data_IF_598581405272
#
_entry.id   IF_598581405272
#
_cell.length_a   1.000
_cell.length_b   1.000
_cell.length_c   1.000
_cell.angle_alpha   90.00
_cell.angle_beta   90.00
_cell.angle_gamma   90.00
#
_symmetry.space_group_name_H-M   'P 1'
#
loop_
_entity.id
_entity.type
_entity.pdbx_description
1 polymer ?
#
# COMPACT_ATOMS: atom_id res chain seq x y z
N UNK A 1 15.13 179.47 52.80
CA UNK A 1 14.03 179.77 52.43
C UNK A 1 13.15 178.61 53.15
N UNK A 2 12.57 179.05 54.34
CA UNK A 2 11.38 179.78 54.38
C UNK A 2 10.07 178.83 53.67
N UNK A 3 9.01 178.61 54.56
CA UNK A 3 7.82 178.53 55.97
C UNK A 3 7.46 177.81 56.21
N UNK A 4 6.77 177.63 57.16
CA UNK A 4 5.51 177.10 58.01
C UNK A 4 5.42 175.58 57.80
N UNK A 5 4.35 174.73 58.79
CA UNK A 5 3.89 175.62 60.35
C UNK A 5 3.19 174.50 61.27
N UNK A 6 3.30 174.46 62.37
CA UNK A 6 2.56 174.08 63.55
C UNK A 6 2.17 172.69 63.80
N UNK A 7 2.39 171.84 64.96
CA UNK A 7 1.94 171.65 66.30
C UNK A 7 0.70 171.31 66.55
N UNK A 8 0.40 170.12 67.42
CA UNK A 8 1.34 170.02 69.13
C UNK A 8 0.95 169.12 69.91
N UNK A 9 1.59 167.93 70.72
CA UNK A 9 0.96 168.10 72.08
C UNK A 9 1.63 166.62 73.30
N UNK A 10 1.52 166.54 74.24
CA UNK A 10 2.71 165.95 75.41
C UNK A 10 2.36 164.62 75.63
N UNK A 11 2.79 163.98 76.95
CA UNK A 11 4.31 163.40 76.90
C UNK A 11 4.44 162.41 77.49
N UNK A 12 5.36 162.19 78.07
CA UNK A 12 6.24 160.41 79.19
C UNK A 12 6.12 159.42 78.87
N UNK A 13 7.11 158.79 78.74
CA UNK A 13 7.25 157.54 79.41
C UNK A 13 8.51 156.43 79.21
N UNK A 14 9.87 156.58 79.33
CA UNK A 14 10.77 155.43 79.48
C UNK A 14 12.05 154.94 80.59
N UNK A 15 11.33 153.58 80.94
CA UNK A 15 12.15 153.15 81.88
C UNK A 15 11.28 150.82 81.69
N UNK A 16 11.55 150.70 81.07
CA UNK A 16 11.27 149.06 80.71
C UNK A 16 11.62 148.30 79.79
N UNK A 17 12.53 148.61 78.41
CA UNK A 17 12.88 148.06 77.72
C UNK A 17 13.93 146.83 77.49
N UNK A 18 14.83 146.41 78.74
CA UNK A 18 15.82 145.36 78.35
C UNK A 18 15.28 144.53 78.53
N UNK A 19 14.70 143.40 79.39
CA UNK A 19 14.28 142.29 79.69
C UNK A 19 13.69 141.10 78.58
N UNK A 20 12.48 141.96 77.57
CA UNK A 20 12.07 141.34 76.30
C UNK A 20 12.82 140.74 74.99
N UNK A 21 13.96 141.62 74.92
CA UNK A 21 15.11 140.94 74.14
C UNK A 21 15.87 139.62 74.41
N UNK A 22 16.49 139.38 75.60
CA UNK A 22 17.13 138.49 75.74
C UNK A 22 16.13 136.78 75.49
N UNK A 23 15.26 136.77 76.01
CA UNK A 23 13.94 135.40 75.81
C UNK A 23 13.85 134.83 74.22
N UNK A 24 13.60 136.51 73.69
CA UNK A 24 13.57 136.04 71.72
C UNK A 24 14.81 136.14 71.19
N UNK A 25 16.49 136.10 71.79
CA UNK A 25 17.42 135.63 71.55
C UNK A 25 17.38 134.22 71.69
N UNK A 26 17.18 133.83 72.89
CA UNK A 26 17.22 132.76 73.76
C UNK A 26 16.25 131.55 72.62
N UNK A 27 15.33 132.17 72.30
CA UNK A 27 14.23 130.97 71.97
C UNK A 27 15.07 130.91 70.35
N UNK A 28 15.36 132.11 69.55
CA UNK A 28 15.76 132.48 68.68
C UNK A 28 17.29 131.24 68.38
N UNK A 29 17.88 131.28 69.58
CA UNK A 29 19.14 129.89 69.57
C UNK A 29 18.90 129.01 69.88
N UNK A 30 17.91 128.40 70.88
CA UNK A 30 17.39 127.42 71.09
C UNK A 30 16.19 126.45 69.81
N UNK A 31 16.11 127.49 69.26
CA UNK A 31 15.28 126.65 68.15
C UNK A 31 15.78 126.90 66.64
N UNK A 32 17.03 127.39 66.25
CA UNK A 32 17.97 127.14 65.58
C UNK A 32 19.08 126.02 65.39
N UNK A 33 19.01 125.58 66.91
CA UNK A 33 20.19 124.56 67.75
C UNK A 33 19.12 123.12 66.92
N UNK A 34 17.86 123.14 67.50
CA UNK A 34 17.12 122.43 66.93
C UNK A 34 17.17 121.72 65.88
N UNK A 35 16.46 123.35 64.75
CA UNK A 35 16.83 123.24 63.21
C UNK A 35 18.10 122.31 62.90
N UNK A 36 19.24 122.77 63.19
CA UNK A 36 20.26 122.33 62.96
C UNK A 36 20.46 120.87 63.06
N UNK A 37 20.22 120.24 64.55
CA UNK A 37 20.17 118.83 64.64
C UNK A 37 18.88 118.38 63.91
N UNK A 38 17.54 119.12 63.51
CA UNK A 38 16.96 118.12 62.35
C UNK A 38 17.58 117.84 61.46
N UNK A 39 17.92 119.29 60.73
CA UNK A 39 18.78 119.35 59.54
C UNK A 39 19.48 117.94 59.29
N UNK A 40 20.81 118.03 60.53
CA UNK A 40 21.58 117.00 60.75
C UNK A 40 20.73 115.63 60.62
N UNK A 41 19.83 115.09 61.34
CA UNK A 41 18.95 114.46 60.98
C UNK A 41 18.59 113.66 59.65
N UNK A 42 18.08 114.61 59.15
CA UNK A 42 17.57 114.75 57.65
C UNK A 42 18.67 113.93 56.91
N UNK A 43 19.70 115.08 56.71
CA UNK A 43 20.90 114.97 56.18
C UNK A 43 21.56 112.74 56.21
N UNK A 44 21.02 112.60 57.54
CA UNK A 44 22.09 111.12 57.82
C UNK A 44 20.66 110.28 57.01
N UNK A 45 19.19 110.53 57.60
CA UNK A 45 18.48 109.80 56.56
C UNK A 45 18.62 109.87 55.02
N UNK A 46 18.84 110.67 54.38
CA UNK A 46 19.16 111.11 53.23
C UNK A 46 19.93 110.13 51.97
N UNK A 47 20.95 110.21 52.91
CA UNK A 47 22.31 109.48 52.43
C UNK A 47 21.63 108.31 53.00
N UNK A 48 21.30 107.40 53.76
CA UNK A 48 20.70 106.37 53.51
C UNK A 48 19.64 105.63 53.25
N UNK A 49 18.67 106.60 52.65
CA UNK A 49 17.77 106.17 51.56
C UNK A 49 18.34 106.23 50.22
N UNK A 50 19.69 107.01 49.58
CA UNK A 50 20.56 107.58 48.41
C UNK A 50 20.81 105.72 48.36
N UNK A 51 21.78 105.52 49.77
CA UNK A 51 22.43 104.40 49.25
C UNK A 51 21.35 103.25 49.30
N UNK A 52 20.40 102.94 49.45
CA UNK A 52 19.36 102.03 49.24
C UNK A 52 18.48 101.96 48.05
N UNK A 53 18.64 103.20 47.47
CA UNK A 53 18.05 103.72 46.00
C UNK A 53 19.34 103.06 44.99
N UNK A 54 20.87 103.07 44.97
CA UNK A 54 21.40 102.46 44.67
C UNK A 54 21.80 100.99 44.94
N UNK A 55 21.37 100.56 45.80
CA UNK A 55 21.60 99.08 46.38
C UNK A 55 20.04 98.27 45.09
N UNK A 56 18.63 98.85 45.27
CA UNK A 56 17.72 98.66 44.83
C UNK A 56 18.37 98.72 42.94
N UNK A 57 18.76 99.72 43.01
CA UNK A 57 18.78 99.69 41.21
C UNK A 57 20.15 99.06 40.89
N UNK A 58 21.06 98.48 41.65
CA UNK A 58 21.93 96.97 41.39
C UNK A 58 20.96 95.99 40.82
N UNK A 59 20.16 95.70 42.27
CA UNK A 59 19.13 94.24 42.13
C UNK A 59 18.12 94.48 41.53
N UNK A 60 17.81 95.50 40.60
CA UNK A 60 16.57 95.48 39.59
C UNK A 60 17.65 95.44 38.49
N UNK A 61 19.06 95.93 38.08
CA UNK A 61 19.61 95.84 36.61
C UNK A 61 20.30 94.04 37.18
N UNK A 62 20.16 93.58 37.97
CA UNK A 62 20.53 91.83 37.99
C UNK A 62 19.44 91.19 37.63
N UNK A 63 18.08 91.18 38.34
CA UNK A 63 16.90 90.69 37.76
C UNK A 63 16.20 91.03 36.68
N UNK A 64 16.72 92.23 36.43
CA UNK A 64 16.51 92.72 34.25
C UNK A 64 17.47 91.52 33.46
N UNK A 65 18.31 91.21 33.79
CA UNK A 65 19.58 90.56 33.16
C UNK A 65 19.11 89.05 33.10
N UNK A 66 18.77 88.60 34.55
CA UNK A 66 18.69 87.24 34.53
C UNK A 66 17.19 87.06 33.80
N UNK A 67 15.89 87.59 33.78
CA UNK A 67 15.40 87.80 33.26
C UNK A 67 15.22 87.41 31.42
N UNK A 68 16.24 88.72 31.13
CA UNK A 68 16.23 88.29 29.78
C UNK A 68 17.25 86.96 29.37
N UNK A 69 18.03 86.49 30.15
CA UNK A 69 18.65 84.91 29.86
C UNK A 69 17.65 84.03 29.90
N UNK A 70 16.29 83.88 30.89
CA UNK A 70 15.32 83.50 30.90
C UNK A 70 14.70 82.91 30.04
N UNK A 71 14.27 84.06 29.81
CA UNK A 71 13.39 84.68 28.48
C UNK A 71 14.27 83.91 27.08
N UNK A 72 15.52 84.26 27.07
CA UNK A 72 15.92 83.32 25.80
C UNK A 72 15.88 81.96 25.57
N UNK A 73 16.15 81.51 26.99
CA UNK A 73 16.05 79.99 27.25
C UNK A 73 14.75 79.15 26.90
N UNK A 74 13.94 79.68 27.00
CA UNK A 74 11.97 79.50 27.21
C UNK A 74 12.11 80.04 25.60
N UNK A 75 12.51 80.68 24.74
CA UNK A 75 12.41 80.70 23.05
C UNK A 75 13.38 79.50 22.39
N UNK A 76 14.67 78.88 23.11
CA UNK A 76 15.25 77.93 22.36
C UNK A 76 14.35 76.58 22.86
N UNK A 77 13.95 76.63 23.80
CA UNK A 77 12.54 75.85 24.10
C UNK A 77 11.80 75.27 23.64
N UNK A 78 11.13 76.47 23.48
CA UNK A 78 9.75 76.58 22.40
C UNK A 78 10.47 75.93 21.24
N UNK A 79 11.27 76.18 20.03
CA UNK A 79 12.17 75.88 19.41
C UNK A 79 11.96 74.47 19.05
N UNK A 80 12.61 74.28 19.87
CA UNK A 80 12.89 72.45 20.29
C UNK A 80 11.89 71.71 20.24
N UNK A 81 10.59 72.23 20.94
CA UNK A 81 9.50 71.73 21.23
C UNK A 81 8.42 71.58 20.08
N UNK A 82 8.46 72.78 19.37
CA UNK A 82 8.05 72.57 17.62
C UNK A 82 8.77 71.33 17.03
N UNK A 83 10.34 71.62 16.71
CA UNK A 83 11.05 70.55 15.94
C UNK A 83 10.52 69.27 16.68
N UNK A 84 10.27 69.03 17.85
CA UNK A 84 9.84 67.61 18.41
C UNK A 84 8.81 67.16 18.02
N UNK A 85 7.99 68.38 17.97
CA UNK A 85 6.28 67.92 17.99
C UNK A 85 6.13 67.25 16.46
N UNK A 86 6.95 68.29 15.71
CA UNK A 86 6.92 67.92 13.64
C UNK A 86 7.25 66.26 13.81
N UNK A 87 8.20 66.21 14.63
CA UNK A 87 8.67 64.94 14.29
C UNK A 87 8.23 63.67 15.13
N UNK A 88 7.39 63.79 15.70
CA UNK A 88 6.34 62.76 16.31
C UNK A 88 4.82 62.57 15.12
N UNK A 89 4.87 63.67 14.79
CA UNK A 89 3.46 63.86 14.10
C UNK A 89 4.08 63.24 12.74
N UNK A 90 5.07 63.12 12.36
CA UNK A 90 5.51 62.26 10.72
C UNK A 90 6.11 60.45 11.29
N UNK A 91 6.18 60.54 12.28
CA UNK A 91 6.46 59.24 13.26
C UNK A 91 5.08 58.58 13.32
N UNK A 92 4.18 59.28 13.81
CA UNK A 92 2.78 58.81 13.97
C UNK A 92 2.05 58.46 12.70
N UNK A 93 2.24 59.05 11.25
CA UNK A 93 1.46 59.15 9.76
C UNK A 93 2.25 58.05 9.40
N UNK A 94 3.70 57.66 9.89
CA UNK A 94 4.61 56.28 9.13
C UNK A 94 4.02 55.24 10.13
N UNK A 95 3.64 55.28 11.10
CA UNK A 95 3.33 53.71 12.14
C UNK A 95 1.79 53.73 11.38
N UNK A 96 0.88 54.36 11.03
CA UNK A 96 -0.33 54.17 10.73
C UNK A 96 -0.70 53.69 9.66
N UNK A 97 0.48 54.50 8.04
CA UNK A 97 0.56 53.57 6.76
C UNK A 97 1.58 52.04 7.51
N UNK A 98 2.64 51.67 8.23
CA UNK A 98 2.78 50.70 7.98
C UNK A 98 2.08 49.62 8.66
N UNK A 99 0.90 50.15 9.42
CA UNK A 99 0.27 49.21 10.27
C UNK A 99 -0.95 48.90 9.21
N UNK A 100 -1.33 50.30 8.15
CA UNK A 100 -2.37 49.64 7.07
C UNK A 100 -1.92 48.71 6.26
N UNK A 101 -0.71 48.63 5.86
CA UNK A 101 -0.33 48.09 4.94
C UNK A 101 0.20 46.35 5.22
N UNK A 102 0.27 46.32 6.77
CA UNK A 102 0.61 45.01 7.47
C UNK A 102 -1.25 44.09 7.65
N UNK A 103 -2.11 45.13 7.93
CA UNK A 103 -2.66 44.74 7.47
C UNK A 103 -3.94 44.13 6.26
N UNK A 104 -3.09 44.98 5.42
CA UNK A 104 -3.74 43.80 3.81
C UNK A 104 -2.76 43.18 3.28
N UNK A 105 -1.53 42.70 3.69
CA UNK A 105 -0.17 41.93 3.43
C UNK A 105 -1.05 40.42 4.27
N UNK A 106 -1.49 40.83 5.31
CA UNK A 106 -2.11 39.55 6.23
C UNK A 106 -3.49 38.96 5.39
N UNK A 107 -4.28 39.75 5.08
CA UNK A 107 -5.88 39.44 4.65
C UNK A 107 -5.32 38.63 2.59
N UNK A 108 -4.46 39.40 2.45
CA UNK A 108 -3.81 39.22 1.07
C UNK A 108 -2.87 37.58 1.20
N UNK A 109 -2.16 37.36 2.32
CA UNK A 109 -1.78 36.18 2.17
C UNK A 109 -2.75 34.95 3.02
N UNK A 110 -4.00 35.61 3.81
CA UNK A 110 -4.98 34.80 4.57
C UNK A 110 -6.05 34.79 2.63
N UNK A 111 -6.36 34.92 2.12
CA UNK A 111 -6.51 34.67 0.51
C UNK A 111 -5.96 33.67 0.06
N UNK A 112 -4.78 34.07 -0.33
CA UNK A 112 -3.50 33.19 -0.85
C UNK A 112 -3.51 31.25 -0.43
N UNK A 113 -3.84 31.09 0.85
CA UNK A 113 -3.96 30.31 1.80
C UNK A 113 -4.90 29.47 1.40
N UNK A 114 -6.56 30.45 1.72
CA UNK A 114 -7.50 29.42 1.42
C UNK A 114 -7.89 28.60 0.25
N UNK A 115 -7.39 29.63 -0.76
CA UNK A 115 -6.69 28.76 -1.97
C UNK A 115 -5.98 28.31 -2.27
N UNK A 116 -4.91 27.81 -1.87
CA UNK A 116 -4.15 27.02 -1.73
C UNK A 116 -4.66 25.42 -0.84
N UNK A 117 -5.69 25.86 0.02
CA UNK A 117 -5.97 24.70 1.21
C UNK A 117 -7.40 24.16 -0.20
N UNK A 118 -8.19 24.96 -0.87
CA UNK A 118 -8.85 24.61 -2.03
C UNK A 118 -8.20 23.88 -2.82
N UNK A 119 -7.20 24.04 -3.42
CA UNK A 119 -6.59 23.29 -4.51
C UNK A 119 -6.07 22.18 -4.14
N UNK A 120 -5.43 22.37 -2.71
CA UNK A 120 -4.86 20.80 -2.16
C UNK A 120 -6.33 19.71 -1.88
N UNK A 121 -7.18 20.16 -1.21
CA UNK A 121 -8.29 19.75 -1.41
C UNK A 121 -9.03 18.29 -2.48
N UNK A 122 -9.33 19.69 -3.58
CA UNK A 122 -9.48 19.25 -4.93
C UNK A 122 -8.65 18.10 -5.67
N UNK A 123 -7.20 18.47 -5.33
CA UNK A 123 -6.03 17.35 -5.70
C UNK A 123 -6.21 16.00 -4.87
N UNK A 124 -6.42 16.30 -3.61
CA UNK A 124 -6.46 14.87 -2.80
C UNK A 124 -7.91 14.11 -3.66
N UNK A 125 -9.29 14.85 -3.72
CA UNK A 125 -10.16 13.86 -4.31
C UNK A 125 -9.45 13.82 -5.66
N UNK A 126 -8.96 14.29 -6.47
CA UNK A 126 -8.59 13.43 -8.02
C UNK A 126 -7.61 12.28 -7.82
N UNK A 127 -6.77 12.65 -6.54
CA UNK A 127 -6.13 11.24 -6.42
C UNK A 127 -6.58 9.97 -5.89
N UNK A 128 -7.44 10.01 -4.85
CA UNK A 128 -8.91 8.90 -4.88
C UNK A 128 -9.26 8.99 -5.90
N UNK A 129 -9.95 9.51 -6.79
CA UNK A 129 -10.77 8.94 -8.05
C UNK A 129 -10.12 7.86 -8.74
N UNK A 130 -8.92 8.76 -8.72
CA UNK A 130 -7.28 8.06 -9.81
C UNK A 130 -6.75 6.56 -9.21
N UNK A 131 -6.99 6.54 -8.13
CA UNK A 131 -6.74 5.40 -7.15
C UNK A 131 -7.94 4.39 -7.15
N UNK A 132 -9.15 4.76 -6.83
CA UNK A 132 -10.15 3.67 -7.30
C UNK A 132 -10.50 3.19 -8.76
N UNK A 133 -10.64 4.31 -9.72
CA UNK A 133 -10.32 3.56 -11.08
C UNK A 133 -9.28 2.57 -11.38
N UNK A 134 -7.74 3.03 -10.44
CA UNK A 134 -7.09 1.62 -10.67
C UNK A 134 -7.51 0.77 -10.29
N UNK A 135 -7.63 0.35 -9.25
CA UNK A 135 -8.20 -0.56 -8.76
C UNK A 135 -9.36 -1.35 -9.07
N UNK A 136 -10.38 -0.75 -10.02
CA UNK A 136 -11.55 -1.48 -10.60
C UNK A 136 -10.74 -1.59 -11.93
N UNK A 137 -9.76 -1.00 -12.63
CA UNK A 137 -9.29 -1.67 -14.37
C UNK A 137 -8.14 -3.26 -13.41
N UNK A 138 -7.42 -3.13 -12.66
CA UNK A 138 -6.69 -3.85 -11.97
C UNK A 138 -7.51 -5.44 -11.95
N UNK A 139 -9.01 -5.04 -10.95
CA UNK A 139 -9.86 -6.20 -10.37
C UNK A 139 -10.32 -6.82 -12.04
N UNK A 140 -11.28 -5.59 -13.22
CA UNK A 140 -11.34 -5.84 -14.18
C UNK A 140 -10.23 -6.61 -15.28
N UNK A 141 -9.24 -6.56 -14.86
CA UNK A 141 -8.26 -7.35 -15.89
C UNK A 141 -7.84 -8.82 -15.49
N UNK A 142 -8.06 -8.47 -14.27
CA UNK A 142 -7.76 -9.95 -12.90
C UNK A 142 -8.68 -10.69 -13.40
N UNK A 143 -10.03 -10.58 -13.39
CA UNK A 143 -11.03 -11.33 -14.15
C UNK A 143 -11.00 -11.73 -15.90
N UNK A 144 -10.35 -10.63 -16.37
CA UNK A 144 -10.25 -10.76 -18.06
C UNK A 144 -9.87 -12.68 -18.54
N UNK A 145 -10.40 -13.40 -19.37
CA UNK A 145 -10.22 -14.55 -19.29
C UNK A 145 -8.50 -14.89 -20.28
N UNK A 146 -8.02 -14.22 -20.70
CA UNK A 146 -6.91 -14.53 -21.07
C UNK A 146 -5.99 -14.27 -19.63
N UNK A 147 -6.44 -13.29 -18.71
CA UNK A 147 -5.33 -13.28 -17.45
C UNK A 147 -5.82 -14.77 -16.59
N UNK A 148 -6.86 -15.43 -16.41
CA UNK A 148 -7.66 -16.55 -15.18
C UNK A 148 -7.00 -17.52 -16.43
N UNK A 149 -7.02 -17.93 -17.76
CA UNK A 149 -6.00 -19.06 -18.51
C UNK A 149 -4.80 -18.61 -18.11
N UNK A 150 -3.99 -17.66 -18.24
CA UNK A 150 -2.49 -17.56 -18.41
C UNK A 150 -2.39 -18.24 -16.45
N UNK A 151 -3.07 -17.96 -15.75
CA UNK A 151 -3.12 -18.10 -14.21
C UNK A 151 -2.91 -19.48 -14.43
N UNK A 152 -4.30 -20.11 -15.04
CA UNK A 152 -4.22 -21.57 -14.57
C UNK A 152 -3.26 -22.47 -15.63
N UNK A 153 -2.98 -21.92 -16.48
CA UNK A 153 -1.56 -22.49 -17.48
C UNK A 153 -0.20 -22.48 -16.36
N UNK A 154 -0.13 -21.27 -15.61
CA UNK A 154 1.20 -21.16 -15.22
C UNK A 154 1.30 -22.63 -13.81
N UNK A 155 0.21 -22.38 -13.11
CA UNK A 155 -0.12 -23.86 -12.08
C UNK A 155 0.29 -24.94 -12.77
N UNK A 156 -0.72 -25.03 -13.84
CA UNK A 156 -0.12 -26.48 -14.44
C UNK A 156 1.12 -26.82 -15.33
N UNK A 157 1.92 -25.75 -15.48
CA UNK A 157 3.60 -25.35 -15.64
C UNK A 157 3.90 -26.11 -14.26
N UNK A 158 3.60 -25.32 -13.63
CA UNK A 158 4.77 -25.73 -11.70
C UNK A 158 4.86 -27.55 -11.50
N UNK A 159 3.13 -27.78 -11.75
CA UNK A 159 2.57 -29.11 -11.55
C UNK A 159 3.65 -29.97 -11.81
N UNK A 160 3.55 -29.70 -13.35
CA UNK A 160 4.46 -30.80 -14.40
C UNK A 160 5.85 -30.41 -14.34
N UNK A 161 6.59 -29.24 -13.63
CA UNK A 161 7.72 -29.42 -13.06
C UNK A 161 8.11 -30.26 -11.64
N UNK A 162 7.45 -29.94 -10.97
CA UNK A 162 6.97 -31.03 -10.12
C UNK A 162 7.05 -32.87 -10.26
N UNK A 163 6.18 -32.83 -10.72
CA UNK A 163 5.70 -34.65 -11.40
C UNK A 163 7.23 -34.36 -12.32
N UNK A 164 8.11 -33.86 -13.08
CA UNK A 164 8.87 -33.94 -13.51
C UNK A 164 10.39 -34.20 -12.84
N UNK A 165 10.36 -33.68 -11.67
CA UNK A 165 10.90 -33.16 -10.60
C UNK A 165 11.19 -34.94 -9.76
N UNK A 166 9.95 -35.34 -9.53
CA UNK A 166 9.78 -36.49 -8.65
C UNK A 166 10.49 -37.84 -9.78
N UNK A 167 9.97 -37.69 -10.98
CA UNK A 167 10.04 -38.33 -11.76
C UNK A 167 11.36 -38.82 -12.53
N UNK A 168 12.35 -37.88 -12.32
CA UNK A 168 14.11 -37.40 -12.46
C UNK A 168 14.74 -38.19 -11.07
N UNK A 169 14.03 -38.06 -9.78
CA UNK A 169 14.68 -38.72 -8.90
C UNK A 169 14.08 -40.06 -8.79
N UNK A 170 12.86 -40.91 -9.41
CA UNK A 170 12.58 -42.14 -9.28
C UNK A 170 13.48 -42.81 -10.17
N UNK A 171 13.74 -41.96 -11.32
CA UNK A 171 14.43 -42.87 -12.37
C UNK A 171 16.23 -42.53 -12.30
N UNK A 172 17.02 -41.98 -11.13
CA UNK A 172 17.78 -41.63 -10.44
C UNK A 172 18.19 -43.29 -9.50
N UNK A 173 16.88 -43.03 -8.60
CA UNK A 173 17.18 -44.56 -7.58
C UNK A 173 16.62 -45.71 -8.05
N UNK A 174 16.54 -46.70 -8.35
CA UNK A 174 16.53 -48.32 -8.67
C UNK A 174 15.80 -48.94 -7.22
N UNK A 175 15.46 -48.23 -6.47
CA UNK A 175 14.79 -48.22 -4.99
C UNK A 175 13.25 -47.32 -5.60
N UNK A 176 13.39 -46.69 -6.80
CA UNK A 176 11.95 -45.52 -6.76
C UNK A 176 10.82 -46.32 -7.17
N UNK A 177 9.95 -45.27 -6.57
CA UNK A 177 8.80 -46.05 -6.65
C UNK A 177 7.99 -46.91 -8.04
N UNK A 178 7.56 -46.36 -8.74
CA UNK A 178 7.66 -46.21 -10.54
C UNK A 178 8.35 -47.47 -10.69
N UNK A 179 9.87 -47.55 -10.49
CA UNK A 179 11.03 -48.57 -10.86
C UNK A 179 10.64 -49.87 -10.39
N UNK A 180 10.65 -50.24 -9.38
CA UNK A 180 10.18 -50.76 -8.13
C UNK A 180 9.15 -51.28 -8.44
N UNK A 181 7.68 -51.26 -8.82
CA UNK A 181 6.52 -51.50 -8.83
C UNK A 181 6.84 -51.89 -10.74
N UNK A 182 7.58 -51.54 -11.35
CA UNK A 182 7.43 -52.64 -13.09
C UNK A 182 8.65 -53.64 -12.68
N UNK A 183 9.55 -53.76 -11.95
CA UNK A 183 10.42 -54.40 -11.86
C UNK A 183 9.70 -56.05 -10.65
N UNK A 184 8.60 -55.23 -9.86
CA UNK A 184 8.23 -56.46 -9.57
C UNK A 184 7.18 -57.58 -10.29
N UNK A 185 6.23 -56.68 -11.48
CA UNK A 185 5.52 -57.07 -12.15
C UNK A 185 6.14 -57.75 -13.22
N UNK A 186 7.59 -57.13 -14.32
CA UNK A 186 8.56 -58.02 -14.81
C UNK A 186 8.80 -59.91 -14.11
N UNK A 187 8.82 -59.83 -12.46
CA UNK A 187 9.32 -60.70 -11.98
C UNK A 187 8.39 -61.99 -11.48
N UNK A 188 6.66 -61.23 -11.16
CA UNK A 188 5.55 -61.76 -11.77
C UNK A 188 5.46 -62.84 -13.29
N UNK A 189 5.50 -61.95 -14.24
CA UNK A 189 5.21 -62.37 -15.62
C UNK A 189 6.27 -63.51 -16.04
N UNK A 190 7.27 -63.04 -15.36
CA UNK A 190 8.77 -64.66 -15.68
C UNK A 190 8.45 -65.60 -15.04
N UNK A 191 7.59 -65.69 -13.64
CA UNK A 191 7.49 -66.88 -12.96
C UNK A 191 6.14 -67.60 -13.50
N UNK A 192 5.14 -66.39 -14.11
CA UNK A 192 4.24 -67.44 -14.91
C UNK A 192 4.83 -67.87 -15.97
N UNK A 193 5.64 -67.48 -17.18
CA UNK A 193 5.90 -67.71 -18.50
C UNK A 193 6.99 -68.93 -17.58
N UNK A 194 7.38 -69.15 -16.60
CA UNK A 194 8.49 -70.26 -16.32
C UNK A 194 7.12 -71.77 -15.38
N UNK A 195 6.02 -71.28 -15.35
CA UNK A 195 4.92 -72.35 -14.59
C UNK A 195 4.31 -72.76 -16.25
N UNK A 196 3.52 -71.93 -17.08
CA UNK A 196 3.47 -72.75 -17.98
C UNK A 196 3.95 -73.21 -19.17
N UNK A 197 5.91 -73.28 -19.50
CA UNK A 197 6.78 -73.87 -19.92
C UNK A 197 6.66 -75.02 -19.16
N UNK A 198 6.64 -74.91 -18.21
CA UNK A 198 6.61 -76.48 -17.34
C UNK A 198 5.49 -77.43 -17.64
N UNK A 199 4.04 -76.58 -17.63
CA UNK A 199 2.62 -77.48 -17.88
C UNK A 199 2.62 -77.97 -19.26
N UNK A 200 3.20 -76.81 -20.10
CA UNK A 200 3.31 -76.91 -21.61
C UNK A 200 4.33 -78.69 -22.01
N UNK A 201 5.53 -78.50 -21.31
CA UNK A 201 6.45 -79.82 -21.23
C UNK A 201 5.44 -80.77 -20.89
N UNK A 202 4.66 -80.75 -19.84
CA UNK A 202 4.20 -81.68 -18.84
C UNK A 202 3.07 -82.82 -20.07
N UNK A 203 2.10 -81.74 -20.94
CA UNK A 203 1.62 -81.84 -21.65
C UNK A 203 2.21 -82.43 -22.74
N UNK A 204 2.93 -82.09 -23.69
CA UNK A 204 3.77 -82.50 -24.84
C UNK A 204 4.44 -84.10 -24.46
N UNK A 205 4.81 -84.39 -23.10
CA UNK A 205 5.19 -86.03 -22.68
C UNK A 205 4.23 -86.43 -22.84
N UNK A 206 2.73 -86.29 -22.11
CA UNK A 206 1.49 -87.24 -22.20
C UNK A 206 1.28 -87.37 -23.48
N UNK A 207 0.74 -86.49 -24.11
CA UNK A 207 1.07 -86.00 -26.03
C UNK A 207 1.56 -87.59 -26.73
N UNK A 208 3.04 -87.88 -26.32
CA UNK A 208 4.01 -88.17 -27.12
C UNK A 208 3.54 -89.69 -26.34
N UNK A 209 3.61 -90.18 -25.24
CA UNK A 209 2.99 -91.41 -24.40
C UNK A 209 1.55 -91.72 -25.37
N UNK A 210 1.16 -91.14 -25.32
CA UNK A 210 -0.90 -91.40 -25.93
C UNK A 210 -0.62 -91.51 -27.64
N UNK A 211 0.42 -90.92 -28.29
CA UNK A 211 0.86 -91.62 -29.56
C UNK A 211 1.00 -92.75 -29.83
N UNK A 212 2.37 -93.21 -29.01
CA UNK A 212 2.76 -94.49 -28.31
C UNK A 212 1.76 -95.72 -27.86
N UNK A 213 0.99 -95.67 -27.47
CA UNK A 213 -0.09 -96.27 -27.26
C UNK A 213 -1.37 -96.73 -28.16
N UNK A 214 -1.44 -95.60 -29.01
CA UNK A 214 -2.50 -95.11 -30.54
C UNK A 214 -2.00 -96.08 -31.46
N UNK A 215 -0.52 -96.20 -31.45
CA UNK A 215 0.80 -96.46 -32.41
C UNK A 215 0.27 -98.27 -32.20
N UNK A 216 0.57 -98.70 -30.82
CA UNK A 216 0.31 -99.91 -30.47
C UNK A 216 -0.68 -100.54 -30.95
N UNK A 217 -2.29 -100.12 -30.71
CA UNK A 217 -3.42 -100.35 -30.91
C UNK A 217 -3.69 -100.29 -32.53
N UNK A 218 -2.75 -99.45 -33.11
CA UNK A 218 -3.29 -99.33 -34.81
C UNK A 218 -2.64 -100.97 -35.43
N UNK A 219 -1.53 -101.33 -34.95
CA UNK A 219 -0.61 -102.44 -35.25
C UNK A 219 -2.18 -103.98 -34.75
N UNK A 220 -2.23 -103.93 -33.58
CA UNK A 220 -3.45 -104.98 -33.39
C UNK A 220 -4.27 -105.02 -33.87
N UNK A 221 -5.27 -103.57 -34.69
CA UNK A 221 -6.25 -103.67 -35.21
C UNK A 221 -6.08 -104.07 -36.49
N UNK A 222 -4.64 -103.61 -37.07
CA UNK A 222 -4.41 -104.18 -38.68
C UNK A 222 -3.85 -105.80 -38.30
N UNK A 223 -3.37 -106.52 -37.54
CA UNK A 223 -3.43 -107.74 -37.44
C UNK A 223 -4.56 -108.38 -37.08
N UNK A 224 -5.69 -108.04 -36.34
CA UNK A 224 -7.37 -108.81 -35.77
C UNK A 224 -7.69 -108.53 -37.66
N UNK A 225 -7.93 -107.41 -38.51
CA UNK A 225 -8.16 -107.08 -39.93
C UNK A 225 -7.63 -108.71 -40.71
N UNK A 226 -6.76 -108.31 -40.79
CA UNK A 226 -5.41 -109.52 -41.34
C UNK A 226 -6.20 -110.95 -41.09
N UNK A 227 -6.47 -111.63 -39.39
CA UNK A 227 -7.06 -112.77 -39.45
C UNK A 227 -8.72 -112.71 -39.66
N UNK A 228 -9.24 -111.54 -39.43
CA UNK A 228 -10.59 -111.49 -39.85
C UNK A 228 -10.87 -112.03 -42.08
N UNK A 229 -9.74 -111.25 -42.21
CA UNK A 229 -10.15 -111.49 -43.87
C UNK A 229 -9.57 -112.96 -44.42
N UNK A 230 -8.33 -113.34 -43.46
CA UNK A 230 -7.99 -114.96 -43.53
C UNK A 230 -9.57 -115.84 -43.63
N UNK A 231 -9.76 -115.61 -41.94
CA UNK A 231 -11.68 -116.31 -41.66
C UNK A 231 -12.63 -116.14 -42.83
N UNK A 232 -12.44 -114.64 -43.59
CA UNK A 232 -13.73 -114.92 -44.52
C UNK A 232 -13.12 -115.89 -45.82
N UNK A 233 -12.48 -115.38 -45.94
CA UNK A 233 -11.69 -115.90 -47.56
C UNK A 233 -11.96 -117.47 -46.95
N UNK A 234 -11.55 -118.33 -45.98
CA UNK A 234 -11.62 -119.88 -45.81
C UNK A 234 -13.14 -120.19 -45.66
N UNK A 235 -14.23 -119.86 -44.88
CA UNK A 235 -15.47 -119.47 -44.82
C UNK A 235 -16.32 -119.32 -46.87
N UNK A 236 -15.74 -118.54 -47.41
CA UNK A 236 -16.44 -118.87 -49.00
C UNK A 236 -15.87 -119.71 -49.65
N UNK A 237 -14.28 -120.45 -49.37
CA UNK A 237 -14.04 -121.09 -50.04
C UNK A 237 -14.86 -122.30 -49.66
N UNK A 238 -15.08 -122.63 -48.68
CA UNK A 238 -15.75 -124.06 -48.07
C UNK A 238 -17.59 -123.85 -48.51
N UNK A 239 -17.90 -122.39 -48.38
CA UNK A 239 -19.31 -122.10 -49.11
C UNK A 239 -19.59 -122.50 -50.77
N UNK A 240 -18.36 -121.87 -51.63
CA UNK A 240 -18.27 -122.46 -52.61
C UNK A 240 -18.27 -124.00 -52.99
N UNK A 241 -17.14 -124.73 -51.95
CA UNK A 241 -17.50 -126.10 -52.36
C UNK A 241 -18.63 -127.08 -51.70
N UNK A 242 -19.13 -126.30 -51.23
CA UNK A 242 -20.57 -126.71 -50.75
C UNK A 242 -21.53 -126.42 -51.80
N UNK A 243 -21.79 -125.38 -52.22
CA UNK A 243 -22.26 -125.05 -53.68
C UNK A 243 -21.62 -125.98 -54.67
N UNK A 244 -20.53 -126.26 -55.01
CA UNK A 244 -20.24 -126.76 -56.23
C UNK A 244 -20.67 -128.35 -56.17
N UNK A 245 -20.65 -128.98 -54.70
CA UNK A 245 -20.86 -130.24 -54.59
C UNK A 245 -22.76 -130.40 -54.55
N UNK A 246 -23.27 -129.36 -54.25
CA UNK A 246 -24.74 -129.10 -54.31
C UNK A 246 -25.00 -129.47 -56.07
N UNK A 247 -24.40 -128.66 -56.75
CA UNK A 247 -24.99 -128.80 -58.30
C UNK A 247 -24.35 -130.33 -58.61
N UNK A 248 -23.49 -130.75 -58.54
CA UNK A 248 -22.82 -131.90 -58.92
C UNK A 248 -23.92 -133.06 -58.71
N UNK A 249 -24.30 -133.12 -57.06
CA UNK A 249 -25.75 -134.11 -56.39
C UNK A 249 -26.79 -133.86 -57.09
N UNK A 250 -27.15 -132.51 -57.78
CA UNK A 250 -28.35 -132.48 -58.53
C UNK A 250 -28.67 -132.88 -59.85
N UNK A 251 -27.11 -132.85 -60.69
CA UNK A 251 -26.79 -133.34 -62.09
C UNK A 251 -26.89 -134.85 -61.92
N UNK A 252 -26.25 -135.35 -60.79
CA UNK A 252 -26.43 -136.95 -60.42
C UNK A 252 -27.50 -137.06 -60.11
N UNK A 253 -28.60 -136.80 -59.51
CA UNK A 253 -30.12 -136.97 -59.58
C UNK A 253 -30.62 -137.36 -61.21
N UNK A 254 -30.29 -135.99 -61.40
CA UNK A 254 -31.18 -135.84 -63.26
C UNK A 254 -30.70 -136.75 -64.11
N UNK A 255 -29.22 -137.29 -63.93
CA UNK A 255 -28.89 -138.53 -64.79
C UNK A 255 -29.16 -140.07 -64.13
N UNK A 256 -29.17 -139.97 -62.96
CA UNK A 256 -30.28 -141.33 -62.27
C UNK A 256 -31.54 -141.48 -62.77
N UNK A 257 -32.58 -140.36 -62.41
CA UNK A 257 -33.68 -140.01 -63.29
C UNK A 257 -33.93 -140.50 -64.53
N UNK A 258 -33.21 -140.05 -65.13
CA UNK A 258 -33.49 -140.25 -66.45
C UNK A 258 -33.12 -141.82 -66.98
N UNK A 259 -31.76 -142.46 -65.80
CA UNK A 259 -31.87 -143.66 -66.17
C UNK A 259 -32.78 -144.88 -65.97
N UNK A 260 -33.65 -144.11 -64.86
CA UNK A 260 -34.52 -145.02 -64.24
C UNK A 260 -35.59 -144.73 -65.27
N UNK A 261 -36.28 -143.91 -66.15
CA UNK A 261 -36.97 -143.45 -66.68
C UNK A 261 -36.92 -144.48 -68.16
N UNK A 262 -35.23 -144.63 -68.74
CA UNK A 262 -35.42 -145.53 -69.65
C UNK A 262 -35.24 -147.18 -69.32
N UNK A 263 -34.72 -147.39 -68.25
CA UNK A 263 -35.29 -148.93 -67.59
C UNK A 263 -36.50 -148.85 -67.14
N UNK A 264 -37.45 -148.54 -66.75
CA UNK A 264 -39.13 -148.14 -66.88
C UNK A 264 -39.38 -148.73 -68.57
N UNK A 265 -38.85 -148.10 -69.62
CA UNK A 265 -39.45 -148.13 -71.37
C UNK A 265 -39.06 -149.39 -71.55
N UNK A 266 -37.86 -150.26 -71.04
CA UNK A 266 -37.34 -151.44 -71.50
C UNK A 266 -37.71 -152.39 -70.71
N UNK A 267 -38.68 -152.02 -69.79
CA UNK A 267 -39.27 -153.15 -68.50
C UNK A 267 -40.64 -153.28 -69.18
N UNK A 268 -41.38 -152.51 -70.05
CA UNK A 268 -42.76 -152.65 -70.81
C UNK A 268 -42.56 -153.50 -71.98
N UNK A 269 -42.10 -153.87 -72.84
CA UNK A 269 -42.00 -154.38 -73.75
C UNK A 269 -41.57 -156.14 -74.27
N UNK A 270 -41.29 -156.34 -72.97
CA UNK A 270 -40.98 -158.30 -73.43
C UNK A 270 -41.91 -158.87 -72.54
N UNK A 271 -43.32 -158.25 -72.82
CA UNK A 271 -44.77 -159.40 -72.59
C UNK A 271 -44.97 -159.72 -73.91
N UNK A 272 -44.48 -159.63 -74.70
CA UNK A 272 -45.31 -159.87 -76.28
C UNK A 272 -44.05 -160.79 -77.34
N UNK A 273 -43.82 -161.88 -76.77
CA UNK A 273 -43.50 -162.88 -77.95
C UNK A 273 -42.84 -164.21 -77.59
N UNK A 274 -43.29 -165.16 -77.38
CA UNK A 274 -43.17 -166.29 -77.21
C UNK A 274 -44.68 -166.86 -76.69
N UNK A 275 -45.18 -167.75 -76.58
CA UNK A 275 -45.45 -169.35 -78.06
C UNK A 275 -43.95 -169.95 -78.64
#
# INVERSE_FOLDING_TARGET
ISYSSCSSLLPKMAKQNSQSLAEVVKQVAEQQHSQLSEIGKNKTVLFQLQAKLQELEKEMNSVLLETKTTEREIHLQDDAIEVTKYQCENLEVQVRALYSENLKLRCDAETVQEEFEMILARNNEYREKIKDHKHLFWEMESKMPVMTELAKRKAVVEELKSKKEELMHDFQNPEGSVIKQVQEEITLLKREITTLKDFINRKTDLLEEEKKKHAKLRKEIEVQNKRYDAILKRLHCQLNKVHSNKRQWHWNIQQLEKKAAELRKCLGVAELENV
#
